data_IF_288399664553
#
_entry.id   IF_288399664553
#
_cell.length_a   1.000
_cell.length_b   1.000
_cell.length_c   1.000
_cell.angle_alpha   90.00
_cell.angle_beta   90.00
_cell.angle_gamma   90.00
#
_symmetry.space_group_name_H-M   'P 1'
#
loop_
_entity.id
_entity.type
_entity.pdbx_description
1 polymer ?
#
# COMPACT_ATOMS: atom_id res chain seq x y z
N UNK A 1 -19.06 -12.48 -12.36
CA UNK A 1 -18.76 -11.74 -11.81
C UNK A 1 -18.46 -10.68 -10.55
N UNK A 2 -20.16 -10.33 -10.55
CA UNK A 2 -20.36 -9.26 -9.25
C UNK A 2 -19.73 -9.85 -8.04
N UNK A 3 -19.81 -11.70 -7.52
CA UNK A 3 -19.24 -11.67 -6.57
C UNK A 3 -18.11 -11.32 -6.27
N UNK A 4 -17.17 -11.94 -7.38
CA UNK A 4 -15.43 -11.06 -7.30
C UNK A 4 -14.86 -9.49 -6.77
N UNK A 5 -15.72 -9.29 -7.89
CA UNK A 5 -15.73 -7.47 -7.65
C UNK A 5 -15.98 -7.03 -6.68
N UNK A 6 -16.84 -7.49 -5.85
CA UNK A 6 -17.71 -7.36 -4.49
C UNK A 6 -16.58 -7.80 -3.44
N UNK A 7 -16.62 -9.17 -3.18
CA UNK A 7 -15.39 -9.95 -3.03
C UNK A 7 -14.24 -8.74 -2.32
N UNK A 8 -13.43 -8.62 -3.61
CA UNK A 8 -12.04 -7.99 -3.47
C UNK A 8 -11.91 -6.57 -2.88
N UNK A 9 -13.52 -5.64 -3.63
CA UNK A 9 -13.56 -4.75 -3.06
C UNK A 9 -13.32 -4.42 -1.40
N UNK A 10 -14.40 -5.48 -0.77
CA UNK A 10 -14.20 -5.74 0.95
C UNK A 10 -13.14 -6.35 1.35
N UNK A 11 -12.26 -6.81 0.65
CA UNK A 11 -10.91 -7.23 1.26
C UNK A 11 -9.78 -6.13 1.12
N UNK A 12 -9.94 -5.52 -0.21
CA UNK A 12 -9.14 -4.12 -0.15
C UNK A 12 -9.60 -3.08 1.24
N UNK A 13 -10.88 -2.93 1.30
CA UNK A 13 -11.74 -1.89 2.57
C UNK A 13 -11.20 -2.62 3.36
N UNK A 14 -11.01 -3.68 3.92
CA UNK A 14 -10.06 -4.08 5.46
C UNK A 14 -9.08 -3.82 5.26
N UNK A 15 -8.05 -4.21 4.60
CA UNK A 15 -6.79 -4.25 3.96
C UNK A 15 -6.40 -2.63 4.49
N UNK A 16 -6.93 -1.91 3.52
CA UNK A 16 -6.81 -0.20 3.68
C UNK A 16 -6.77 -0.08 5.24
N UNK A 17 -8.07 0.01 5.74
CA UNK A 17 -8.25 -0.13 7.07
C UNK A 17 -6.87 -0.31 8.00
N UNK A 18 -6.65 -1.35 7.90
CA UNK A 18 -5.65 -2.13 9.00
C UNK A 18 -4.15 -1.10 8.86
N UNK A 19 -4.10 -0.49 7.42
CA UNK A 19 -2.93 -0.28 7.41
C UNK A 19 -2.73 1.23 7.54
N UNK A 20 -4.01 2.22 7.12
CA UNK A 20 -4.35 3.47 7.82
C UNK A 20 -3.85 3.48 9.44
N UNK A 21 -4.75 2.69 9.88
CA UNK A 21 -4.91 2.23 11.50
C UNK A 21 -3.09 2.05 11.89
N UNK A 22 -2.37 1.45 11.62
CA UNK A 22 -0.71 0.88 11.92
C UNK A 22 -0.16 2.56 11.63
N UNK A 23 -0.47 2.79 10.77
CA UNK A 23 0.28 4.26 10.29
C UNK A 23 0.32 5.44 11.00
N UNK A 24 -1.26 5.27 11.99
CA UNK A 24 -2.37 6.32 12.04
C UNK A 24 -1.80 6.12 13.54
N UNK A 25 -1.65 4.96 14.33
CA UNK A 25 -0.65 4.40 15.61
C UNK A 25 0.87 4.12 15.66
N UNK A 26 1.61 4.78 15.11
CA UNK A 26 2.81 4.71 14.64
C UNK A 26 3.16 2.87 14.60
N UNK A 27 2.43 2.06 14.64
CA UNK A 27 2.35 0.56 14.99
C UNK A 27 3.67 -0.17 13.77
N UNK A 28 4.72 0.37 13.87
CA UNK A 28 5.60 -0.44 12.80
C UNK A 28 5.43 -1.81 12.84
N UNK A 29 5.30 -2.64 14.05
CA UNK A 29 5.35 -3.75 13.75
C UNK A 29 3.71 -4.89 13.30
N UNK A 30 2.55 -3.81 14.07
CA UNK A 30 1.71 -4.10 13.39
C UNK A 30 1.40 -4.22 11.52
N UNK A 31 2.26 -3.16 11.37
CA UNK A 31 2.09 -2.93 9.70
C UNK A 31 3.18 -4.00 9.45
N UNK A 32 4.15 -4.29 9.83
CA UNK A 32 5.09 -5.32 9.34
C UNK A 32 4.55 -6.90 9.35
N UNK A 33 3.11 -7.06 10.22
CA UNK A 33 3.04 -8.24 10.09
C UNK A 33 1.57 -8.48 9.18
N UNK A 34 1.13 -7.54 8.44
CA UNK A 34 0.22 -6.95 7.63
C UNK A 34 1.32 -7.75 5.76
N UNK A 35 2.43 -7.84 5.61
CA UNK A 35 3.37 -8.09 4.94
C UNK A 35 3.40 -9.41 4.84
N UNK A 36 3.43 -10.15 3.82
CA UNK A 36 3.42 -11.84 3.45
C UNK A 36 4.79 -11.86 4.20
N UNK A 37 4.55 -12.99 4.13
CA UNK A 37 6.17 -13.70 4.64
C UNK A 37 6.95 -13.77 3.73
N UNK A 38 6.92 -13.83 2.38
CA UNK A 38 7.59 -13.33 1.45
C UNK A 38 8.22 -12.12 1.45
N UNK A 39 7.12 -11.25 1.16
CA UNK A 39 7.32 -10.24 0.95
C UNK A 39 8.59 -9.55 2.14
N UNK A 40 8.31 -9.77 3.73
CA UNK A 40 9.04 -9.62 4.52
C UNK A 40 10.32 -9.88 5.02
N UNK A 41 10.81 -11.47 3.80
CA UNK A 41 12.07 -11.71 3.06
C UNK A 41 13.01 -11.16 2.32
N UNK A 42 12.26 -10.59 1.18
CA UNK A 42 12.19 -10.39 0.11
C UNK A 42 12.28 -8.46 -0.14
N UNK A 43 11.77 -8.07 0.68
CA UNK A 43 12.17 -6.35 0.69
C UNK A 43 13.16 -5.92 1.42
N UNK A 44 14.22 -5.60 0.36
CA UNK A 44 15.23 -5.33 1.15
C UNK A 44 15.31 -3.97 2.13
N UNK A 45 15.64 -3.87 3.23
CA UNK A 45 15.71 -3.31 4.13
C UNK A 45 14.23 -2.34 4.57
N UNK A 46 13.26 -3.67 4.94
CA UNK A 46 12.20 -3.52 5.23
C UNK A 46 12.04 -2.84 6.18
N UNK A 47 12.88 -3.02 7.42
CA UNK A 47 12.32 -2.45 8.74
C UNK A 47 12.69 -0.69 8.80
N UNK A 48 13.81 -0.20 7.77
CA UNK A 48 14.10 1.19 7.61
C UNK A 48 12.84 1.96 6.77
N UNK A 49 12.77 0.99 5.72
CA UNK A 49 11.77 1.46 4.86
C UNK A 49 10.10 1.51 5.38
N UNK A 50 9.87 0.86 6.72
CA UNK A 50 8.50 1.11 7.40
C UNK A 50 8.84 2.55 8.19
N UNK A 51 9.93 2.62 8.87
CA UNK A 51 10.12 3.86 9.45
C UNK A 51 10.27 4.99 8.61
N UNK A 52 10.86 5.05 7.44
CA UNK A 52 10.41 6.09 6.71
C UNK A 52 9.02 6.31 6.32
N UNK A 53 8.08 5.48 6.18
CA UNK A 53 6.85 5.43 5.84
C UNK A 53 6.22 6.02 6.49
N UNK A 54 6.33 5.34 7.93
CA UNK A 54 5.62 6.20 9.34
C UNK A 54 6.05 7.61 9.62
N UNK A 55 7.54 8.03 9.56
CA UNK A 55 8.43 9.32 9.28
C UNK A 55 7.80 9.80 8.37
N UNK A 56 7.44 10.06 7.24
CA UNK A 56 7.03 10.64 6.03
C UNK A 56 5.40 11.67 6.50
N UNK A 57 4.75 10.70 7.45
CA UNK A 57 3.58 11.44 8.01
C UNK A 57 3.44 12.56 9.03
N UNK A 58 4.94 12.59 10.11
CA UNK A 58 5.41 13.76 10.34
C UNK A 58 4.27 13.92 11.93
N UNK A 59 3.80 12.69 12.17
CA UNK A 59 2.85 12.70 13.33
C UNK A 59 1.26 13.04 13.01
N UNK A 60 1.09 13.52 11.26
CA UNK A 60 -0.13 13.96 10.88
C UNK A 60 -0.82 12.77 10.82
N UNK A 61 -1.98 12.78 10.86
CA UNK A 61 -3.01 11.13 10.87
C UNK A 61 -3.70 12.05 9.92
N UNK A 62 -4.17 10.20 9.04
CA UNK A 62 -4.57 10.11 8.14
C UNK A 62 -6.16 10.15 8.10
N UNK A 63 -7.16 11.59 8.06
CA UNK A 63 -8.55 11.89 8.26
C UNK A 63 -9.41 11.08 7.24
N UNK A 64 -9.12 10.74 5.81
CA UNK A 64 -9.36 9.87 4.78
C UNK A 64 -8.94 9.42 4.10
N UNK A 65 -9.35 8.53 2.99
CA UNK A 65 -8.30 8.10 1.99
C UNK A 65 -9.61 7.55 1.02
N UNK A 66 -9.58 8.17 -0.13
CA UNK A 66 -10.46 8.39 -1.03
C UNK A 66 -9.89 7.88 -2.25
N UNK A 67 -10.93 6.24 -2.73
CA UNK A 67 -9.99 5.52 -3.86
C UNK A 67 -10.53 5.55 -5.11
N UNK A 68 -9.63 5.61 -6.20
CA UNK A 68 -10.26 5.84 -7.44
C UNK A 68 -11.06 4.34 -8.04
N UNK A 69 -10.81 3.24 -7.29
CA UNK A 69 -10.96 1.68 -7.69
C UNK A 69 -10.58 0.67 -6.91
N UNK A 70 -10.70 -0.73 -6.90
CA UNK A 70 -10.01 -1.70 -6.96
C UNK A 70 -10.23 -2.33 -7.83
N UNK A 71 -8.81 -2.65 -8.15
CA UNK A 71 -8.56 -3.74 -9.55
C UNK A 71 -8.13 -4.87 -8.71
N UNK A 72 -8.12 -6.22 -9.70
CA UNK A 72 -7.83 -7.68 -8.98
C UNK A 72 -7.21 -8.23 -10.57
N UNK A 73 -6.22 -9.40 -9.93
CA UNK A 73 -5.94 -10.44 -10.86
C UNK A 73 -6.19 -11.37 -10.52
N UNK A 74 -6.33 -12.79 -11.09
CA UNK A 74 -6.45 -14.21 -10.70
C UNK A 74 -8.15 -14.14 -10.89
N UNK A 75 -8.54 -15.42 -9.97
CA UNK A 75 -10.36 -15.97 -10.20
C UNK A 75 -10.54 -16.55 -8.93
N UNK A 76 -12.00 -16.60 -8.45
CA UNK A 76 -12.37 -17.21 -7.32
C UNK A 76 -11.49 -18.54 -7.40
N UNK A 77 -11.45 -19.38 -8.26
CA UNK A 77 -11.56 -20.75 -8.02
C UNK A 77 -9.76 -21.12 -8.71
N UNK A 78 -8.81 -20.11 -9.25
CA UNK A 78 -7.84 -20.56 -9.21
C UNK A 78 -6.57 -19.30 -8.61
N UNK A 79 -6.07 -19.54 -7.83
CA UNK A 79 -4.74 -18.83 -7.23
C UNK A 79 -3.70 -18.73 -7.97
N UNK A 80 -3.04 -17.20 -7.81
CA UNK A 80 -3.28 -16.44 -6.55
C UNK A 80 -4.29 -15.52 -6.84
N UNK A 81 -5.22 -14.83 -6.05
CA UNK A 81 -5.87 -13.81 -6.12
C UNK A 81 -4.96 -12.41 -5.62
N UNK A 82 -4.94 -11.30 -6.45
CA UNK A 82 -3.81 -10.32 -6.87
C UNK A 82 -5.32 -9.20 -6.56
N UNK A 83 -5.08 -8.17 -5.39
CA UNK A 83 -5.98 -7.58 -5.56
C UNK A 83 -5.34 -5.58 -5.34
N UNK A 84 -5.28 -4.79 -5.79
CA UNK A 84 -4.48 -3.39 -5.61
C UNK A 84 -5.49 -2.32 -5.86
N UNK A 85 -5.31 -1.02 -5.57
CA UNK A 85 -5.61 0.25 -5.37
C UNK A 85 -5.18 0.97 -5.33
N UNK A 86 -5.23 2.19 -5.06
CA UNK A 86 -4.76 3.62 -5.56
C UNK A 86 -5.78 4.38 -4.22
N UNK A 87 -5.28 5.24 -3.55
CA UNK A 87 -5.93 6.60 -2.19
C UNK A 87 -4.91 7.46 -2.79
N UNK A 88 -5.67 8.69 -2.66
CA UNK A 88 -5.92 9.81 -1.77
C UNK A 88 -5.88 9.61 -0.56
N UNK A 89 -5.20 10.01 0.23
CA UNK A 89 -4.66 10.45 1.43
C UNK A 89 -4.69 11.52 2.24
N UNK A 90 -6.27 12.47 2.72
CA UNK A 90 -6.42 13.44 3.22
C UNK A 90 -5.65 13.37 4.75
N UNK A 91 -4.85 14.40 4.90
CA UNK A 91 -3.74 14.06 6.19
C UNK A 91 -4.91 15.37 7.62
N UNK A 92 -4.19 15.18 8.97
CA UNK A 92 -5.03 16.21 9.95
C UNK A 92 -4.17 17.97 9.46
N UNK A 93 -3.32 18.17 9.09
CA UNK A 93 -2.64 19.21 8.74
C UNK A 93 -3.32 19.75 7.17
N UNK A 94 -4.06 19.18 6.58
CA UNK A 94 -4.77 19.84 5.11
C UNK A 94 -3.73 19.02 4.02
N UNK A 95 -2.67 18.95 4.20
CA UNK A 95 -2.27 18.31 3.17
C UNK A 95 -2.50 16.71 2.51
N UNK A 96 -2.50 16.79 1.06
CA UNK A 96 -3.12 15.32 0.46
C UNK A 96 -1.71 14.86 0.22
N UNK A 97 -1.49 13.28 0.50
CA UNK A 97 -0.89 12.17 0.13
C UNK A 97 -1.22 11.10 -1.12
N UNK A 98 -0.62 10.56 -1.96
CA UNK A 98 -1.15 9.38 -2.76
C UNK A 98 -0.15 7.97 -2.16
N UNK A 99 -1.15 6.77 -2.05
CA UNK A 99 -0.77 5.62 -1.54
C UNK A 99 -1.27 4.94 -2.44
N UNK A 100 -0.27 3.88 -2.79
CA UNK A 100 -0.94 2.38 -3.84
C UNK A 100 -0.65 1.28 -2.55
N UNK A 101 -1.75 0.70 -2.72
CA UNK A 101 -1.77 -0.75 -2.13
C UNK A 101 -1.73 -2.17 -2.50
N UNK A 102 -0.90 -3.38 -2.83
CA UNK A 102 -1.33 -4.13 -3.38
C UNK A 102 -0.85 -5.40 -2.00
N UNK A 103 -1.88 -6.60 -2.29
CA UNK A 103 -2.00 -7.54 -1.60
C UNK A 103 -2.55 -9.19 -2.49
N UNK A 104 -1.77 -9.99 -2.04
CA UNK A 104 -2.13 -11.55 -2.29
C UNK A 104 -3.11 -11.88 -1.25
N UNK A 105 -4.64 -12.26 -1.33
CA UNK A 105 -5.45 -12.08 -0.22
C UNK A 105 -5.69 -13.64 -0.10
N UNK A 106 -5.39 -14.28 -0.94
CA UNK A 106 -5.19 -15.68 -1.01
C UNK A 106 -4.59 -17.00 -2.00
N UNK A 107 -3.90 -17.52 -1.65
CA UNK A 107 -2.41 -18.29 -2.29
C UNK A 107 -2.85 -20.20 -2.02
N UNK A 108 -3.14 -20.62 -2.60
CA UNK A 108 -3.33 -21.99 -2.89
C UNK A 108 -2.11 -22.85 -3.18
N UNK A 109 -1.16 -22.15 -3.32
CA UNK A 109 0.19 -23.06 -3.33
C UNK A 109 1.09 -22.71 -2.41
N UNK A 110 1.28 -21.28 -1.76
CA UNK A 110 2.23 -20.96 -0.26
C UNK A 110 1.67 -20.15 0.01
N UNK A 111 0.76 -20.38 1.34
CA UNK A 111 0.11 -19.09 2.63
C UNK A 111 1.47 -18.44 2.91
N UNK A 112 2.56 -18.16 2.04
CA UNK A 112 3.55 -17.82 3.02
C UNK A 112 3.57 -16.11 1.87
N UNK A 113 2.74 -16.58 0.82
CA UNK A 113 2.71 -15.34 -0.06
C UNK A 113 1.19 -14.18 -0.07
N UNK A 114 0.69 -15.12 0.89
CA UNK A 114 -0.95 -14.43 1.24
C UNK A 114 -0.03 -13.32 2.16
N UNK A 115 -0.68 -11.86 2.01
CA UNK A 115 -0.84 -10.53 2.74
C UNK A 115 0.07 -9.18 1.63
N UNK A 116 0.21 -8.26 2.45
CA UNK A 116 0.60 -7.33 2.00
C UNK A 116 2.00 -7.22 1.02
N UNK A 117 1.78 -6.83 -0.48
CA UNK A 117 3.21 -7.39 -1.32
C UNK A 117 3.94 -5.80 -1.74
N UNK A 118 3.08 -4.98 -1.68
CA UNK A 118 3.41 -3.37 -1.98
C UNK A 118 2.54 -2.49 -1.43
N UNK A 119 3.43 -1.60 -0.82
CA UNK A 119 2.97 -0.13 -0.58
C UNK A 119 4.22 1.09 -1.29
N UNK A 120 3.47 1.81 -2.09
CA UNK A 120 4.18 2.88 -2.94
C UNK A 120 3.58 4.22 -1.87
N UNK A 121 4.08 5.07 -1.20
CA UNK A 121 3.82 6.23 -0.96
C UNK A 121 4.44 7.93 -1.53
N UNK A 122 3.42 8.75 -1.77
CA UNK A 122 3.85 9.53 -2.49
C UNK A 122 3.55 10.82 -1.40
N UNK A 123 4.52 11.40 -0.53
CA UNK A 123 4.64 12.04 0.59
C UNK A 123 3.92 13.64 -0.05
N UNK A 124 3.13 13.50 -0.97
CA UNK A 124 3.33 15.02 -1.45
C UNK A 124 2.19 15.16 -2.52
N UNK A 125 1.59 16.20 -2.82
CA UNK A 125 0.09 16.54 -3.70
C UNK A 125 0.58 16.15 -5.32
N UNK A 126 -0.52 15.60 -6.19
CA UNK A 126 -0.84 15.66 -7.46
C UNK A 126 0.18 17.06 -8.23
N UNK A 127 -0.20 18.06 -7.60
CA UNK A 127 0.42 19.08 -8.05
C UNK A 127 1.37 19.89 -7.59
N UNK A 128 2.34 18.73 -6.49
CA UNK A 128 4.09 18.89 -6.15
C UNK A 128 4.26 18.33 -6.89
N UNK A 129 3.50 17.04 -7.67
CA UNK A 129 4.72 15.88 -8.28
C UNK A 129 6.12 16.42 -9.63
N UNK A 130 7.05 16.14 -9.44
CA UNK A 130 7.85 16.60 -10.04
C UNK A 130 8.23 16.28 -11.57
N UNK A 131 8.15 16.94 -12.78
CA UNK A 131 7.87 17.06 -14.02
C UNK A 131 8.72 15.66 -14.25
N UNK A 132 8.32 14.48 -14.91
CA UNK A 132 9.37 13.28 -15.72
C UNK A 132 9.20 12.32 -13.99
N UNK A 133 8.51 12.61 -12.90
CA UNK A 133 8.07 11.90 -11.60
C UNK A 133 7.71 10.84 -12.43
N UNK A 134 7.90 9.33 -12.40
CA UNK A 134 7.55 8.25 -12.75
C UNK A 134 7.43 7.52 -11.42
N UNK A 135 6.40 7.52 -10.37
CA UNK A 135 6.45 6.69 -9.27
C UNK A 135 6.26 5.25 -10.01
N UNK A 136 6.76 4.05 -9.52
CA UNK A 136 7.00 2.68 -9.63
C UNK A 136 5.78 1.91 -9.17
N UNK A 137 4.44 1.95 -9.35
CA UNK A 137 3.93 0.60 -9.37
C UNK A 137 4.19 -0.62 -10.26
N UNK A 138 4.89 -1.53 -9.20
CA UNK A 138 5.46 -2.82 -10.02
C UNK A 138 4.21 -4.12 -9.68
N UNK A 139 3.88 -3.97 -10.98
CA UNK A 139 2.62 -5.56 -10.83
C UNK A 139 3.49 -6.35 -10.31
N UNK A 140 3.40 -7.51 -9.32
CA UNK A 140 3.65 -8.61 -9.03
C UNK A 140 5.00 -8.79 -8.26
N UNK A 141 5.40 -7.50 -7.76
CA UNK A 141 6.81 -8.14 -7.23
C UNK A 141 6.74 -7.21 -5.67
N UNK A 142 7.62 -8.10 -4.59
CA UNK A 142 7.58 -7.22 -3.11
C UNK A 142 7.72 -5.76 -3.14
N UNK A 143 7.95 -4.62 -2.99
CA UNK A 143 8.21 -3.31 -2.60
C UNK A 143 7.93 -2.61 -1.70
N UNK A 144 8.60 -2.10 -1.44
CA UNK A 144 8.42 -0.59 -0.58
C UNK A 144 8.84 0.37 -1.01
N UNK A 145 8.34 1.63 -0.75
CA UNK A 145 8.88 3.11 -1.69
C UNK A 145 7.98 4.53 -1.10
N UNK A 146 8.92 4.91 -0.47
CA UNK A 146 8.82 6.95 0.05
C UNK A 146 8.91 7.67 -0.43
N UNK A 147 8.24 8.49 -1.41
CA UNK A 147 8.22 9.33 -2.04
C UNK A 147 8.61 10.90 -1.27
N UNK A 148 9.73 11.64 -1.23
CA UNK A 148 9.36 13.02 -0.29
C UNK A 148 9.89 13.72 -1.87
N UNK A 149 9.25 14.63 -1.67
CA UNK A 149 9.67 15.83 -2.05
C UNK A 149 11.25 16.24 -2.41
N UNK A 150 12.32 15.72 -1.74
CA UNK A 150 13.61 15.43 -1.42
C UNK A 150 13.68 14.89 -1.96
N UNK A 151 13.89 13.62 -2.49
CA UNK A 151 13.80 12.36 -3.12
C UNK A 151 13.32 12.48 -4.54
N UNK A 152 12.34 13.00 -4.82
CA UNK A 152 11.78 13.02 -6.24
C UNK A 152 12.13 13.87 -7.11
N UNK A 153 12.86 15.37 -7.26
CA UNK A 153 13.64 15.92 -7.80
C UNK A 153 14.99 15.72 -7.83
N UNK A 154 16.00 14.51 -7.25
CA UNK A 154 17.18 14.29 -7.68
C UNK A 154 17.17 13.59 -9.08
#
# INVERSE_FOLDING_TARGET
MVDLETYTTKQMNKTKKQVIKCINEQDKEGLKKLFSKDAQKNIEDLDDKLDQLIGAFNGNKIESAKGSGTDFEGSADAQPLHIYGDYTLKLSNGKEYSMFISFCDKNDKSQDKAGLIQIDLRAFSKEETPKGFHGGVYKDDYAMSVHTLENATQ
#
